data_IF_346538962171
#
_entry.id   IF_346538962171
#
_cell.length_a   1.000
_cell.length_b   1.000
_cell.length_c   1.000
_cell.angle_alpha   90.00
_cell.angle_beta   90.00
_cell.angle_gamma   90.00
#
_symmetry.space_group_name_H-M   'P 1'
#
loop_
_entity.id
_entity.type
_entity.pdbx_description
1 polymer ?
#
# COMPACT_ATOMS: atom_id res chain seq x y z
N UNK A 1 -1.62 -9.69 -6.99
CA UNK A 1 -0.52 -8.53 -7.84
C UNK A 1 -0.05 -9.18 -8.83
N UNK A 2 0.24 -8.32 -9.91
CA UNK A 2 1.41 -9.00 -10.97
C UNK A 2 2.40 -9.29 -10.38
N UNK A 3 3.36 -10.10 -10.66
CA UNK A 3 4.53 -10.49 -10.41
C UNK A 3 5.64 -8.86 -10.79
N UNK A 4 5.30 -8.38 -11.93
CA UNK A 4 5.67 -7.04 -12.92
C UNK A 4 5.98 -5.96 -12.33
N UNK A 5 4.92 -5.75 -11.44
CA UNK A 5 4.71 -4.46 -10.25
C UNK A 5 5.33 -5.14 -9.21
N UNK A 6 5.58 -6.20 -8.31
CA UNK A 6 6.07 -6.63 -7.34
C UNK A 6 7.51 -6.08 -7.52
N UNK A 7 7.81 -6.65 -8.59
CA UNK A 7 9.85 -6.84 -8.89
C UNK A 7 10.25 -5.45 -9.08
N UNK A 8 8.89 -4.29 -9.36
CA UNK A 8 9.44 -2.68 -9.00
C UNK A 8 9.40 -1.99 -7.59
N UNK A 9 8.47 -2.58 -7.04
CA UNK A 9 8.84 -2.37 -5.45
C UNK A 9 9.85 -2.14 -5.10
N UNK A 10 10.35 -1.06 -4.25
CA UNK A 10 11.83 -0.82 -3.16
C UNK A 10 12.02 -2.01 -2.30
N UNK A 11 12.89 -2.32 -2.12
CA UNK A 11 13.84 -2.93 -0.88
C UNK A 11 13.07 -2.54 0.21
N UNK A 12 12.42 -1.42 0.69
CA UNK A 12 12.20 -0.38 1.65
C UNK A 12 11.04 0.26 1.65
N UNK A 13 9.63 0.02 2.40
CA UNK A 13 8.89 0.52 2.50
C UNK A 13 8.65 1.99 2.60
N UNK A 14 9.33 2.29 3.48
CA UNK A 14 10.57 3.81 3.83
C UNK A 14 10.83 4.54 2.60
N UNK A 15 10.87 3.98 2.03
CA UNK A 15 11.94 4.44 0.78
C UNK A 15 10.97 5.25 -0.47
N UNK A 16 9.67 4.48 -0.34
CA UNK A 16 8.65 4.88 -1.15
C UNK A 16 7.68 6.01 -0.42
N UNK A 17 7.69 5.94 0.79
CA UNK A 17 6.85 6.76 1.43
C UNK A 17 7.15 8.35 2.24
N UNK A 18 8.95 8.00 2.27
CA UNK A 18 9.62 9.02 2.85
C UNK A 18 9.33 8.77 4.07
N UNK A 19 10.74 9.65 5.06
CA UNK A 19 10.62 10.28 6.27
C UNK A 19 9.13 10.65 7.39
N UNK A 20 8.49 11.56 6.63
CA UNK A 20 7.69 12.19 7.42
C UNK A 20 6.38 11.57 7.51
N UNK A 21 5.71 11.08 6.21
CA UNK A 21 5.17 9.70 6.45
C UNK A 21 5.29 8.24 7.07
N UNK A 22 6.42 8.04 6.83
CA UNK A 22 7.27 6.77 7.77
C UNK A 22 7.10 6.94 9.19
N UNK A 23 7.39 8.03 9.92
CA UNK A 23 7.50 8.53 11.06
C UNK A 23 6.14 8.72 11.69
N UNK A 24 5.17 9.48 10.94
CA UNK A 24 3.82 9.35 11.39
C UNK A 24 3.04 8.29 11.33
N UNK A 25 3.26 7.09 10.59
CA UNK A 25 2.71 5.45 10.76
C UNK A 25 3.46 4.77 11.95
N UNK A 26 4.72 5.39 12.11
CA UNK A 26 5.65 4.45 12.94
C UNK A 26 5.24 4.48 14.24
N UNK A 27 4.37 5.70 14.21
CA UNK A 27 3.94 5.95 16.24
C UNK A 27 3.78 5.40 16.95
N UNK A 28 3.98 5.29 18.11
CA UNK A 28 3.80 3.71 18.89
C UNK A 28 2.25 4.76 19.81
N UNK A 29 1.71 5.15 19.47
CA UNK A 29 0.16 5.67 19.59
C UNK A 29 -0.70 5.35 18.48
N UNK A 30 -1.67 5.34 18.68
CA UNK A 30 -2.92 5.69 17.81
C UNK A 30 -2.61 6.18 16.24
N UNK A 31 -2.90 5.55 15.52
CA UNK A 31 -2.92 6.32 14.13
C UNK A 31 -3.82 6.77 13.41
N UNK A 32 -4.18 8.36 13.06
CA UNK A 32 -4.86 8.84 12.61
C UNK A 32 -4.14 9.01 10.83
N UNK A 33 -4.94 8.68 10.10
CA UNK A 33 -4.65 8.79 8.63
C UNK A 33 -5.37 10.29 8.37
N UNK A 34 -6.33 10.68 8.75
CA UNK A 34 -6.91 12.12 8.72
C UNK A 34 -6.41 13.04 8.82
N UNK A 35 -5.22 13.38 9.84
CA UNK A 35 -4.98 14.09 10.59
C UNK A 35 -3.26 14.16 9.74
N UNK A 36 -3.22 13.11 9.27
CA UNK A 36 -1.61 13.07 8.63
C UNK A 36 -2.36 13.91 7.44
N UNK A 37 -3.15 13.07 6.51
CA UNK A 37 -3.54 13.45 5.33
C UNK A 37 -4.15 15.47 5.30
N UNK A 38 -4.09 15.92 6.22
CA UNK A 38 -4.50 17.29 6.81
C UNK A 38 -3.15 17.93 7.05
N UNK A 39 -1.91 17.34 7.63
CA UNK A 39 -0.93 17.88 7.68
C UNK A 39 0.35 17.90 6.21
N UNK A 40 0.09 17.08 5.43
CA UNK A 40 0.11 16.69 3.83
C UNK A 40 -0.86 17.70 3.01
N UNK A 41 0.39 18.91 2.30
CA UNK A 41 0.11 19.81 1.02
C UNK A 41 0.08 19.44 0.09
N UNK A 42 -1.73 18.61 -0.21
CA UNK A 42 -1.99 17.58 -1.60
C UNK A 42 -2.80 18.87 -1.92
N UNK A 43 -2.20 19.53 -2.75
CA UNK A 43 -2.69 21.06 -3.78
C UNK A 43 -3.13 20.43 -5.36
N UNK A 44 -2.92 19.41 -5.40
CA UNK A 44 -3.71 18.82 -7.17
C UNK A 44 -3.80 17.14 -7.09
N UNK A 45 -4.72 16.99 -7.58
CA UNK A 45 -5.09 15.28 -8.16
C UNK A 45 -3.68 14.48 -8.42
N UNK A 46 -2.99 15.24 -9.34
CA UNK A 46 -1.47 14.36 -9.45
C UNK A 46 -0.95 13.71 -8.51
N UNK A 47 -0.61 14.81 -7.18
CA UNK A 47 -0.35 15.05 -6.09
C UNK A 47 -0.62 13.94 -5.23
N UNK A 48 -2.76 13.61 -5.07
CA UNK A 48 -2.85 12.98 -4.50
C UNK A 48 -2.84 11.16 -4.93
N UNK A 49 -2.69 11.04 -6.64
CA UNK A 49 -2.10 9.67 -7.17
C UNK A 49 -0.86 9.37 -7.26
N UNK A 50 0.15 10.04 -6.89
CA UNK A 50 1.21 10.17 -6.81
C UNK A 50 1.45 9.20 -5.25
N UNK A 51 0.63 10.18 -4.42
CA UNK A 51 1.15 9.91 -2.84
C UNK A 51 0.12 8.18 -2.59
N UNK A 52 -0.72 8.36 -3.34
CA UNK A 52 -1.54 6.56 -3.14
C UNK A 52 -0.68 5.68 -3.95
N UNK A 53 0.33 5.84 -4.96
CA UNK A 53 1.45 5.05 -5.59
C UNK A 53 2.02 5.22 -4.47
N UNK A 54 2.98 5.62 -3.90
CA UNK A 54 4.00 5.69 -2.95
C UNK A 54 3.57 4.75 -1.70
N UNK A 55 2.01 5.01 -1.19
CA UNK A 55 1.64 4.34 -0.41
C UNK A 55 1.14 2.83 -0.56
N UNK A 56 0.68 2.59 -1.49
CA UNK A 56 0.44 1.41 -1.92
C UNK A 56 1.99 0.60 -2.27
N UNK A 57 3.31 1.20 -2.91
CA UNK A 57 4.33 0.31 -3.13
C UNK A 57 4.68 -0.03 -1.41
N UNK A 58 4.50 0.61 -0.91
CA UNK A 58 5.44 0.71 0.86
C UNK A 58 4.22 -0.17 1.72
N UNK A 59 2.84 -0.78 1.22
CA UNK A 59 1.90 -1.52 1.67
C UNK A 59 2.31 -2.81 1.00
N UNK A 60 2.64 -2.82 0.09
CA UNK A 60 2.80 -4.15 -0.40
C UNK A 60 4.46 -4.25 0.13
N UNK A 61 5.41 -3.66 -0.14
CA UNK A 61 6.55 -4.16 0.58
C UNK A 61 6.60 -4.26 1.39
N UNK A 62 6.14 -3.80 2.25
CA UNK A 62 5.67 -4.49 4.06
C UNK A 62 5.06 -5.56 4.26
N UNK A 63 3.91 -6.40 3.22
CA UNK A 63 3.14 -7.42 3.23
C UNK A 63 4.46 -7.93 2.62
N UNK A 64 4.56 -8.38 1.98
CA UNK A 64 6.02 -9.05 1.04
C UNK A 64 7.08 -9.44 2.44
N UNK A 65 7.65 -8.43 2.82
CA UNK A 65 8.29 -8.87 4.34
C UNK A 65 8.40 -9.31 5.86
N UNK A 66 6.38 -9.88 5.93
CA UNK A 66 5.53 -9.83 6.96
C UNK A 66 5.40 -11.11 6.39
N UNK A 67 5.18 -11.98 5.07
CA UNK A 67 5.26 -13.08 4.41
C UNK A 67 6.53 -13.95 4.40
N UNK A 68 7.92 -13.11 3.87
CA UNK A 68 9.20 -13.88 3.93
C UNK A 68 9.41 -14.32 5.15
N UNK A 69 9.38 -14.07 6.22
CA UNK A 69 9.88 -14.49 7.39
C UNK A 69 8.97 -16.18 8.09
N UNK A 70 7.86 -16.12 7.11
CA UNK A 70 7.59 -17.65 7.36
C UNK A 70 7.99 -18.60 6.60
N UNK A 71 8.69 -18.83 5.55
CA UNK A 71 8.83 -19.58 4.42
C UNK A 71 10.87 -20.06 4.97
N UNK A 72 11.68 -19.97 5.80
CA UNK A 72 12.86 -20.25 5.49
C UNK A 72 12.99 -20.76 7.08
N UNK A 73 13.84 -22.16 6.30
CA UNK A 73 14.38 -23.14 7.12
C UNK A 73 14.62 -22.87 8.77
N UNK A 74 14.01 -24.03 9.05
CA UNK A 74 14.02 -24.40 11.23
C UNK A 74 15.68 -24.36 12.00
N UNK A 75 16.76 -24.11 11.21
CA UNK A 75 17.75 -23.62 11.82
C UNK A 75 18.58 -22.38 12.45
N UNK A 76 18.21 -21.55 11.54
CA UNK A 76 18.42 -19.88 12.02
C UNK A 76 17.39 -19.30 12.73
N UNK A 77 16.09 -19.96 13.09
CA UNK A 77 15.07 -19.60 13.41
C UNK A 77 15.00 -18.95 14.93
N UNK A 78 15.68 -20.03 15.80
CA UNK A 78 15.50 -20.01 16.98
C UNK A 78 16.50 -18.61 17.43
N UNK A 79 17.14 -17.96 17.00
CA UNK A 79 18.25 -16.96 17.53
C UNK A 79 18.09 -15.99 17.04
N UNK A 80 17.20 -16.01 15.87
CA UNK A 80 16.40 -14.79 15.01
C UNK A 80 15.08 -14.86 15.38
N UNK A 81 14.33 -15.29 16.14
CA UNK A 81 12.91 -15.66 16.09
C UNK A 81 12.45 -14.08 17.03
N UNK A 82 13.54 -14.03 18.32
CA UNK A 82 13.02 -12.80 19.26
C UNK A 82 12.89 -11.21 18.41
N UNK A 83 14.15 -10.66 17.59
CA UNK A 83 14.83 -9.97 16.67
C UNK A 83 13.72 -9.99 15.83
N UNK A 84 13.10 -10.89 15.04
CA UNK A 84 12.79 -10.68 13.82
C UNK A 84 11.06 -10.88 13.98
N UNK A 85 10.46 -11.66 15.26
CA UNK A 85 9.29 -11.08 15.47
C UNK A 85 8.71 -9.58 15.85
N UNK A 86 9.45 -8.97 16.70
CA UNK A 86 9.02 -7.71 16.71
C UNK A 86 9.04 -6.74 15.57
N UNK A 87 10.02 -7.34 14.20
CA UNK A 87 9.85 -6.69 13.14
C UNK A 87 9.20 -7.15 12.44
N UNK A 88 8.59 -8.37 12.24
CA UNK A 88 7.55 -8.44 11.18
C UNK A 88 6.39 -8.58 12.02
N UNK A 89 5.74 -8.32 13.28
CA UNK A 89 4.79 -7.35 13.65
C UNK A 89 5.03 -6.12 12.96
N UNK A 90 5.82 -5.33 13.54
CA UNK A 90 5.98 -4.21 12.95
C UNK A 90 5.85 -3.64 11.27
N UNK A 91 6.53 -5.07 10.94
CA UNK A 91 6.02 -4.51 9.44
C UNK A 91 4.38 -5.10 8.83
N UNK A 92 3.30 -6.19 9.95
CA UNK A 92 2.55 -5.92 9.83
C UNK A 92 1.34 -5.02 9.89
N UNK A 93 1.84 -4.08 11.35
CA UNK A 93 1.25 -2.69 11.34
C UNK A 93 1.55 -1.55 10.28
N UNK A 94 2.68 -1.65 9.56
CA UNK A 94 3.07 -0.72 8.97
C UNK A 94 2.30 -0.98 7.58
N UNK A 95 1.90 -2.11 7.43
CA UNK A 95 1.01 -2.63 6.57
C UNK A 95 -0.53 -2.05 5.95
N UNK A 96 -1.06 -2.17 6.77
CA UNK A 96 -2.50 -2.17 8.15
C UNK A 96 -2.96 -0.65 7.67
N UNK A 97 -1.79 -0.19 8.58
CA UNK A 97 -1.82 1.76 8.84
C UNK A 97 -1.39 2.05 7.30
N UNK A 98 -0.89 1.53 6.32
CA UNK A 98 -0.76 1.63 4.93
C UNK A 98 -2.13 1.75 4.08
N UNK A 99 -2.61 0.72 4.36
CA UNK A 99 -3.83 0.33 4.04
C UNK A 99 -5.28 1.49 4.25
N UNK A 100 -5.21 1.71 5.83
CA UNK A 100 -6.23 2.63 6.62
C UNK A 100 -5.83 4.27 5.80
N UNK A 101 -4.83 4.05 5.37
CA UNK A 101 -4.24 5.91 4.65
C UNK A 101 -4.52 5.79 3.41
N UNK A 102 -4.35 4.43 2.53
CA UNK A 102 -5.25 4.71 1.32
C UNK A 102 -6.27 4.62 1.12
N UNK A 103 -7.26 3.74 1.61
CA UNK A 103 -8.28 4.04 2.09
C UNK A 103 -9.44 5.51 2.67
N UNK A 104 -8.65 5.77 3.23
CA UNK A 104 -9.01 7.79 3.37
C UNK A 104 -8.53 8.60 2.82
N UNK A 105 -7.82 8.23 1.53
CA UNK A 105 -7.14 9.08 0.61
C UNK A 105 -7.72 8.97 -0.77
N UNK A 106 -8.59 7.48 -0.76
CA UNK A 106 -9.28 7.24 -1.92
C UNK A 106 -11.07 7.92 -1.19
N UNK A 107 -11.23 7.94 -0.08
CA UNK A 107 -12.32 8.74 0.47
C UNK A 107 -12.17 10.60 0.65
N UNK A 108 -11.44 10.83 0.57
CA UNK A 108 -11.00 12.70 0.54
C UNK A 108 -10.97 12.61 -1.17
N UNK A 109 -10.62 12.10 -1.70
CA UNK A 109 -10.66 11.91 -3.53
C UNK A 109 -11.08 11.01 -4.20
N UNK A 110 -12.64 11.23 -3.99
CA UNK A 110 -13.52 10.30 -4.51
C UNK A 110 -13.42 10.04 -6.53
N UNK A 111 -12.68 11.18 -6.62
CA UNK A 111 -12.50 11.83 -8.35
C UNK A 111 -10.99 10.56 -8.61
N UNK A 112 -10.24 10.08 -7.55
CA UNK A 112 -9.19 10.21 -7.93
C UNK A 112 -8.54 8.94 -9.54
N UNK A 113 -7.84 9.47 -10.31
CA UNK A 113 -7.24 8.96 -11.31
C UNK A 113 -6.69 7.38 -10.84
N UNK A 114 -7.16 6.37 -11.91
CA UNK A 114 -6.54 4.72 -11.34
C UNK A 114 -4.94 5.12 -10.76
N UNK A 115 -4.52 4.09 -9.67
CA UNK A 115 -2.87 4.35 -9.59
C UNK A 115 -2.31 3.18 -10.37
N UNK A 116 -0.86 3.43 -10.58
CA UNK A 116 0.25 2.47 -11.15
C UNK A 116 -0.16 0.90 -10.89
N UNK A 117 -0.89 0.75 -9.79
CA UNK A 117 -1.22 -0.63 -9.47
C UNK A 117 -2.56 -1.01 -10.29
N UNK A 118 -3.56 -0.48 -10.01
CA UNK A 118 -4.46 -0.27 -10.58
C UNK A 118 -4.48 -0.32 -12.49
N UNK A 119 -3.96 0.23 -12.74
CA UNK A 119 -3.88 -0.17 -14.44
C UNK A 119 -2.75 -1.14 -14.25
N UNK A 120 -1.82 -1.60 -13.78
CA UNK A 120 -1.10 -2.77 -13.67
C UNK A 120 -1.60 -4.05 -13.45
N UNK A 121 -2.71 -4.10 -12.73
CA UNK A 121 -3.78 -5.02 -12.42
C UNK A 121 -4.75 -5.34 -13.63
N UNK A 122 -5.19 -4.44 -14.09
CA UNK A 122 -5.77 -4.16 -15.69
C UNK A 122 -4.92 -5.12 -16.61
N UNK A 123 -3.78 -4.35 -17.07
CA UNK A 123 -3.35 -5.13 -17.84
C UNK A 123 -2.39 -6.43 -17.79
N UNK A 124 -2.42 -6.64 -16.85
CA UNK A 124 -2.36 -8.17 -16.68
C UNK A 124 -3.27 -8.82 -15.76
N UNK A 125 -4.63 -8.48 -16.63
CA UNK A 125 -5.70 -9.76 -15.58
C UNK A 125 -5.72 -10.59 -16.71
N UNK A 126 -6.21 -12.22 -16.26
CA UNK A 126 -6.58 -12.80 -16.97
C UNK A 126 -7.68 -13.76 -17.04
N UNK A 127 -8.44 -12.93 -15.60
CA UNK A 127 -9.76 -13.39 -15.30
C UNK A 127 -10.74 -12.81 -16.30
N UNK A 128 -11.50 -13.25 -16.77
CA UNK A 128 -12.64 -12.65 -17.69
C UNK A 128 -13.45 -11.93 -16.78
N UNK A 129 -14.10 -12.94 -15.98
CA UNK A 129 -15.38 -12.44 -14.46
C UNK A 129 -14.91 -11.10 -14.23
N UNK A 130 -13.44 -10.94 -13.74
CA UNK A 130 -13.43 -9.83 -12.93
C UNK A 130 -12.84 -8.45 -13.85
N UNK A 131 -12.79 -8.92 -15.18
CA UNK A 131 -12.07 -7.67 -16.20
C UNK A 131 -13.98 -7.16 -16.60
N UNK A 132 -14.83 -8.06 -16.06
CA UNK A 132 -15.91 -7.17 -16.73
C UNK A 132 -16.54 -7.00 -16.02
N UNK A 133 -16.75 -6.85 -14.65
CA UNK A 133 -16.89 -6.62 -13.35
C UNK A 133 -15.72 -5.47 -13.26
N UNK A 134 -14.76 -5.33 -12.88
CA UNK A 134 -13.57 -3.71 -13.29
C UNK A 134 -14.75 -2.42 -14.37
N UNK A 135 -14.33 -3.30 -15.53
CA UNK A 135 -14.82 -2.25 -16.90
C UNK A 135 -16.37 -1.79 -16.47
N UNK A 136 -17.09 -2.59 -15.90
CA UNK A 136 -18.56 -2.13 -15.61
C UNK A 136 -18.71 -0.85 -14.70
N UNK A 137 -18.16 -1.53 -13.54
CA UNK A 137 -18.58 -0.43 -12.24
C UNK A 137 -17.99 0.67 -12.57
N UNK A 138 -16.24 0.37 -13.55
CA UNK A 138 -15.83 2.18 -13.75
C UNK A 138 -16.81 2.66 -14.38
N UNK A 139 -17.14 1.93 -15.74
CA UNK A 139 -18.11 3.41 -16.43
C UNK A 139 -19.31 3.23 -15.36
N UNK A 140 -19.57 2.92 -14.57
CA UNK A 140 -20.98 3.68 -13.63
C UNK A 140 -20.84 4.65 -12.88
N UNK A 141 -19.26 4.04 -12.27
CA UNK A 141 -18.33 5.20 -11.31
C UNK A 141 -18.51 6.58 -12.17
N UNK A 142 -17.56 6.67 -13.08
CA UNK A 142 -17.60 7.62 -14.14
C UNK A 142 -18.56 8.64 -14.87
N UNK A 143 -20.41 7.71 -14.72
CA UNK A 143 -21.38 8.04 -14.94
C UNK A 143 -22.32 8.75 -13.75
N UNK A 144 -21.53 8.18 -12.24
CA UNK A 144 -22.30 8.72 -11.32
C UNK A 144 -21.58 10.19 -10.58
N UNK A 145 -20.66 10.62 -11.07
CA UNK A 145 -19.31 12.02 -11.14
C UNK A 145 -19.57 12.58 -12.23
#
# INVERSE_FOLDING_TARGET
IPDSYMATLPKCGKSSVGDSIYRSMNSSGRFFPENLLDCLNIASEHEAVQLADRVEASMYTWRRKACLSNSKNSWNLVKDLMSNTERTDKNYVMAERAETLLFCLKQRYPELSQTSLDICKIQYNKDVGKAVLESYSRVLEGLAF
#
